data_IF_147506926108
#
_entry.id   IF_147506926108
#
_cell.length_a   1.000
_cell.length_b   1.000
_cell.length_c   1.000
_cell.angle_alpha   90.00
_cell.angle_beta   90.00
_cell.angle_gamma   90.00
#
_symmetry.space_group_name_H-M   'P 1'
#
loop_
_entity.id
_entity.type
_entity.pdbx_description
1 polymer ?
#
# COMPACT_ATOMS: atom_id res chain seq x y z
N UNK A 1 -7.80 1.36 -9.55
CA UNK A 1 -7.50 0.42 -8.71
C UNK A 1 -6.83 1.01 -7.16
N UNK A 2 -7.50 0.81 -6.29
CA UNK A 2 -6.75 1.55 -5.00
C UNK A 2 -5.53 0.49 -4.36
N UNK A 3 -4.20 0.54 -4.67
CA UNK A 3 -3.16 0.14 -4.39
C UNK A 3 -2.91 0.55 -2.95
N UNK A 4 -2.72 -0.28 -1.48
CA UNK A 4 -2.21 -0.30 -0.79
C UNK A 4 -1.18 -0.53 -0.38
N UNK A 5 -0.20 0.04 0.64
CA UNK A 5 0.91 -0.15 1.26
C UNK A 5 1.11 -1.63 1.58
N UNK A 6 2.29 -2.33 1.34
CA UNK A 6 2.45 -3.58 1.66
C UNK A 6 3.43 -3.30 2.89
N UNK A 7 3.15 -4.58 3.95
CA UNK A 7 4.62 -4.42 4.90
C UNK A 7 5.74 -5.22 4.43
N UNK A 8 7.13 -5.14 5.23
CA UNK A 8 8.67 -5.50 4.25
C UNK A 8 7.81 -7.28 4.07
N UNK A 9 7.03 -8.03 5.38
CA UNK A 9 6.68 -9.27 4.87
C UNK A 9 5.83 -9.79 3.90
N UNK A 10 4.89 -8.75 3.82
CA UNK A 10 3.66 -9.15 2.53
C UNK A 10 5.01 -8.62 1.33
N UNK A 11 5.42 -7.66 1.43
CA UNK A 11 6.01 -7.45 -0.24
C UNK A 11 6.97 -8.71 -0.37
N UNK A 12 8.07 -9.39 0.65
CA UNK A 12 8.59 -10.58 0.46
C UNK A 12 7.47 -11.55 -0.13
N UNK A 13 6.79 -12.03 0.21
CA UNK A 13 5.58 -12.76 -0.22
C UNK A 13 5.21 -12.67 -1.74
N UNK A 14 4.42 -11.03 -1.77
CA UNK A 14 4.60 -10.69 -3.52
C UNK A 14 5.30 -10.53 -4.13
N UNK A 15 6.71 -10.59 -4.42
CA UNK A 15 8.11 -10.72 -5.00
C UNK A 15 7.98 -12.06 -5.48
N UNK A 16 7.58 -13.26 -4.62
CA UNK A 16 7.01 -14.85 -4.62
C UNK A 16 5.83 -15.16 -5.56
N UNK A 17 5.28 -14.36 -5.39
CA UNK A 17 3.49 -15.13 -6.14
C UNK A 17 3.71 -14.02 -7.45
N UNK A 18 4.37 -12.75 -7.60
CA UNK A 18 4.63 -12.20 -8.89
C UNK A 18 5.22 -12.71 -10.15
N UNK A 19 6.05 -13.80 -9.52
CA UNK A 19 7.02 -14.70 -10.32
C UNK A 19 6.17 -16.06 -10.81
N UNK A 20 4.83 -16.36 -10.34
CA UNK A 20 4.73 -17.41 -10.15
C UNK A 20 3.10 -17.36 -11.22
N UNK A 21 2.79 -16.05 -11.29
CA UNK A 21 1.12 -15.85 -11.69
C UNK A 21 0.30 -15.86 -11.21
N UNK A 22 -0.10 -17.37 -11.58
CA UNK A 22 -1.31 -18.25 -10.36
C UNK A 22 -0.42 -19.54 -9.69
N UNK A 23 -1.14 -19.98 -8.68
CA UNK A 23 -0.65 -20.74 -7.71
C UNK A 23 -1.48 -21.54 -7.10
N UNK A 24 -1.08 -22.26 -6.43
CA UNK A 24 -2.25 -23.44 -5.17
C UNK A 24 -0.61 -23.08 -4.18
N UNK A 25 -1.69 -23.31 -2.86
CA UNK A 25 -0.94 -23.01 -1.66
C UNK A 25 -0.07 -24.06 -1.67
N UNK A 26 -0.15 -25.50 -2.38
CA UNK A 26 1.05 -26.62 -2.04
C UNK A 26 2.08 -26.27 -3.17
N UNK A 27 1.95 -25.54 -3.90
CA UNK A 27 3.09 -24.99 -4.96
C UNK A 27 3.92 -23.83 -4.43
N UNK A 28 3.27 -23.28 -3.46
CA UNK A 28 4.62 -22.26 -2.46
C UNK A 28 5.53 -23.35 -1.86
N UNK A 29 4.42 -24.17 -0.71
CA UNK A 29 5.45 -25.17 -0.18
C UNK A 29 6.36 -26.32 -0.67
N UNK A 30 6.45 -26.29 -2.08
CA UNK A 30 7.46 -26.92 -2.96
C UNK A 30 8.12 -26.26 -3.20
N UNK A 31 8.36 -24.99 -3.58
CA UNK A 31 9.55 -23.73 -3.39
C UNK A 31 10.17 -23.41 -2.82
N UNK A 32 10.12 -23.83 -1.27
CA UNK A 32 10.77 -23.18 -0.13
C UNK A 32 11.85 -24.23 0.43
N UNK A 33 13.34 -24.38 0.06
CA UNK A 33 13.99 -24.99 0.65
C UNK A 33 13.97 -24.53 2.21
N UNK A 34 14.66 -25.81 2.90
CA UNK A 34 14.03 -26.10 4.42
C UNK A 34 14.89 -24.64 5.23
N UNK A 35 14.65 -24.36 6.28
CA UNK A 35 13.14 -24.64 6.91
C UNK A 35 11.80 -24.14 6.26
N UNK A 36 10.99 -25.33 6.06
CA UNK A 36 9.72 -24.83 5.58
C UNK A 36 8.88 -24.01 6.09
N UNK A 37 8.35 -22.71 5.13
CA UNK A 37 7.49 -21.90 6.57
C UNK A 37 5.83 -22.47 6.74
N UNK A 38 5.44 -22.52 7.95
CA UNK A 38 4.70 -23.31 8.95
C UNK A 38 3.11 -23.05 7.74
N UNK A 39 2.67 -23.64 7.09
CA UNK A 39 1.62 -23.62 6.24
C UNK A 39 0.22 -22.20 6.86
N UNK A 40 0.22 -22.58 7.96
CA UNK A 40 -0.58 -21.18 8.45
C UNK A 40 -0.54 -20.14 8.70
N UNK A 41 1.04 -19.94 8.38
CA UNK A 41 1.79 -18.55 7.93
C UNK A 41 1.25 -18.14 6.78
N UNK A 42 1.39 -18.99 5.60
CA UNK A 42 1.50 -18.35 4.25
C UNK A 42 0.08 -17.87 3.86
N UNK A 43 -0.82 -19.44 4.63
CA UNK A 43 -2.45 -18.85 4.75
C UNK A 43 -3.04 -17.88 5.09
N UNK A 44 -2.33 -17.38 6.18
CA UNK A 44 -2.47 -16.09 6.72
C UNK A 44 -2.36 -14.44 6.07
N UNK A 45 -1.30 -14.54 5.28
CA UNK A 45 -0.74 -13.75 4.39
C UNK A 45 -1.55 -13.97 3.25
N UNK A 46 -2.08 -14.90 2.62
CA UNK A 46 -2.27 -15.36 1.52
C UNK A 46 -4.21 -14.41 1.86
N UNK A 47 -4.55 -14.80 2.82
CA UNK A 47 -5.72 -14.00 3.16
C UNK A 47 -6.02 -12.34 3.16
N UNK A 48 -4.83 -12.40 3.99
CA UNK A 48 -4.11 -10.71 4.15
C UNK A 48 -4.31 -10.01 2.54
N UNK A 49 -4.02 -10.50 1.74
CA UNK A 49 -3.30 -9.91 0.18
C UNK A 49 -4.59 -9.99 -0.94
N UNK A 50 -5.63 -11.18 -0.41
CA UNK A 50 -6.70 -11.50 -0.94
C UNK A 50 -7.73 -10.35 -0.58
N UNK A 51 -7.27 -9.97 0.90
CA UNK A 51 -8.25 -8.75 1.66
C UNK A 51 -8.02 -7.30 1.32
N UNK A 52 -6.16 -7.34 0.57
CA UNK A 52 -5.93 -6.50 0.51
C UNK A 52 -6.44 -5.71 -1.17
N UNK A 53 -6.72 -6.69 -1.65
CA UNK A 53 -6.91 -6.50 -3.36
C UNK A 53 -5.65 -7.11 -4.31
N UNK A 54 -4.47 -7.82 -3.45
CA UNK A 54 -4.05 -7.77 -4.50
C UNK A 54 -3.93 -9.23 -5.09
N UNK A 55 -4.44 -9.79 -4.45
CA UNK A 55 -4.61 -11.59 -5.04
C UNK A 55 -5.93 -11.87 -5.34
N UNK A 56 -6.56 -12.68 -6.14
CA UNK A 56 -8.11 -13.21 -6.48
C UNK A 56 -7.53 -14.28 -5.79
N UNK A 57 -9.18 -14.95 -5.27
CA UNK A 57 -9.06 -16.08 -5.29
C UNK A 57 -10.40 -16.99 -6.16
N UNK A 58 -10.13 -18.32 -6.62
CA UNK A 58 -10.78 -18.75 -6.68
C UNK A 58 -10.98 -20.32 -6.52
N UNK A 59 -12.53 -20.84 -5.98
CA UNK A 59 -12.56 -22.23 -5.40
C UNK A 59 -12.49 -23.56 -6.68
N UNK A 60 -11.75 -24.44 -6.85
CA UNK A 60 -11.36 -25.30 -7.92
C UNK A 60 -11.71 -26.79 -6.59
N UNK A 61 -13.00 -26.97 -6.33
CA UNK A 61 -13.43 -28.15 -5.71
C UNK A 61 -12.95 -28.25 -4.09
N UNK A 62 -12.07 -28.79 -3.60
CA UNK A 62 -11.47 -28.38 -2.49
C UNK A 62 -9.96 -28.17 -2.23
N UNK A 63 -9.71 -27.14 -3.09
CA UNK A 63 -8.71 -26.35 -2.94
C UNK A 63 -8.93 -24.83 -3.39
N UNK A 64 -8.04 -24.39 -3.10
CA UNK A 64 -8.00 -22.42 -3.65
C UNK A 64 -6.81 -22.38 -4.70
N UNK A 65 -7.49 -21.64 -5.77
CA UNK A 65 -6.05 -21.19 -6.81
C UNK A 65 -5.88 -19.51 -6.23
N UNK A 66 -5.15 -18.88 -6.26
CA UNK A 66 -4.67 -18.20 -6.13
C UNK A 66 -4.40 -17.16 -7.52
N UNK A 67 -4.51 -15.91 -7.91
CA UNK A 67 -4.18 -15.31 -8.81
C UNK A 67 -3.64 -13.82 -9.20
N UNK A 68 -2.37 -13.91 -9.20
CA UNK A 68 -2.02 -11.89 -8.87
C UNK A 68 -3.18 -11.08 -9.77
N UNK A 69 -3.49 -9.95 -8.84
CA UNK A 69 -4.11 -9.33 -9.67
C UNK A 69 -3.66 -8.33 -10.25
N UNK A 70 -2.40 -7.59 -9.26
CA UNK A 70 -1.56 -6.62 -9.12
C UNK A 70 -0.28 -6.51 -9.50
N UNK A 71 0.03 -5.97 -11.30
CA UNK A 71 1.46 -6.46 -11.67
C UNK A 71 2.66 -5.73 -10.63
N UNK A 72 3.50 -6.22 -11.16
CA UNK A 72 5.28 -5.91 -10.01
C UNK A 72 5.36 -4.38 -10.74
N UNK A 73 5.26 -3.76 -11.55
CA UNK A 73 5.05 -2.94 -12.25
C UNK A 73 4.16 -1.56 -11.84
N UNK A 74 3.05 -1.97 -11.61
CA UNK A 74 2.34 -1.20 -10.96
C UNK A 74 2.23 -1.05 -9.59
N UNK A 75 2.43 -1.65 -8.87
CA UNK A 75 3.02 -1.53 -7.67
C UNK A 75 4.37 -0.90 -7.17
N UNK A 76 5.38 -1.09 -8.36
CA UNK A 76 7.22 -0.37 -8.23
C UNK A 76 6.69 1.12 -8.45
N UNK A 77 5.80 1.33 -9.27
CA UNK A 77 5.25 2.88 -9.72
C UNK A 77 4.56 3.87 -8.42
N UNK A 78 3.51 2.83 -8.28
CA UNK A 78 2.61 3.20 -6.84
C UNK A 78 4.04 3.38 -5.27
N UNK A 79 5.01 1.93 -5.28
CA UNK A 79 6.06 2.49 -4.53
C UNK A 79 7.18 4.10 -4.76
N UNK A 80 7.11 4.14 -6.18
CA UNK A 80 8.10 5.26 -6.58
C UNK A 80 7.33 6.60 -5.96
N UNK A 81 6.10 6.86 -6.46
CA UNK A 81 5.47 7.84 -5.97
C UNK A 81 4.84 8.19 -5.10
N UNK A 82 4.84 7.15 -4.01
CA UNK A 82 4.64 7.60 -2.44
C UNK A 82 6.06 8.21 -2.27
N UNK A 83 7.14 7.60 -2.27
CA UNK A 83 8.49 7.81 -1.80
C UNK A 83 8.82 9.01 -2.65
N UNK A 84 8.38 9.48 -3.94
CA UNK A 84 8.41 11.16 -4.20
C UNK A 84 7.67 11.87 -3.18
N UNK A 85 6.47 11.84 -3.13
CA UNK A 85 5.59 12.19 -2.04
C UNK A 85 6.19 12.72 -0.93
N UNK A 86 6.32 11.81 -0.14
CA UNK A 86 6.67 11.75 1.43
C UNK A 86 8.46 12.52 1.60
N UNK A 87 8.98 12.14 0.68
CA UNK A 87 10.48 12.42 0.95
C UNK A 87 11.16 13.96 -0.16
N UNK A 88 10.93 13.66 -1.31
CA UNK A 88 10.68 14.74 -2.80
C UNK A 88 10.16 15.50 -2.97
N UNK A 89 9.27 16.00 -2.32
CA UNK A 89 7.72 16.74 -2.49
C UNK A 89 7.95 16.63 -4.12
N UNK A 90 7.35 15.58 -4.87
CA UNK A 90 7.48 15.40 -6.38
C UNK A 90 8.31 15.68 -7.06
N UNK A 91 9.58 16.00 -6.62
CA UNK A 91 10.32 16.23 -7.69
C UNK A 91 11.42 15.08 -8.00
N UNK A 92 11.39 14.77 -9.48
CA UNK A 92 12.44 14.31 -10.36
C UNK A 92 13.80 14.26 -9.55
N UNK A 93 13.81 16.04 -9.77
CA UNK A 93 15.60 16.53 -9.60
C UNK A 93 16.35 16.48 -8.37
N UNK A 94 15.24 16.32 -7.37
CA UNK A 94 15.79 16.17 -5.77
C UNK A 94 16.02 14.96 -5.60
N UNK A 95 15.22 13.80 -6.32
CA UNK A 95 16.11 12.47 -6.42
C UNK A 95 17.04 12.04 -7.40
N UNK A 96 16.90 13.20 -8.19
CA UNK A 96 17.99 12.41 -9.03
C UNK A 96 19.65 12.89 -8.15
N UNK A 97 19.59 13.98 -7.17
CA UNK A 97 20.28 14.75 -7.28
C UNK A 97 20.73 13.68 -5.89
N UNK A 98 19.84 13.28 -4.39
CA UNK A 98 19.74 12.34 -4.15
C UNK A 98 21.15 11.45 -4.32
N UNK A 99 20.34 10.44 -5.81
CA UNK A 99 20.99 9.06 -6.44
C UNK A 99 22.87 9.47 -6.60
N UNK A 100 22.87 11.13 -6.79
CA UNK A 100 24.43 11.17 -7.03
C UNK A 100 25.29 11.19 -5.74
N UNK A 101 24.49 11.75 -4.83
CA UNK A 101 24.71 11.65 -3.51
C UNK A 101 25.33 10.16 -2.90
N UNK A 102 24.37 9.42 -2.70
CA UNK A 102 24.21 7.86 -2.37
C UNK A 102 25.35 7.41 -3.25
N UNK A 103 25.61 7.78 -4.44
CA UNK A 103 26.73 6.70 -5.52
C UNK A 103 26.25 5.56 -5.81
N UNK A 104 24.57 5.86 -6.13
CA UNK A 104 23.46 5.05 -6.83
C UNK A 104 23.66 5.09 -8.05
N UNK A 105 23.70 5.97 -8.66
CA UNK A 105 24.15 6.38 -10.02
C UNK A 105 25.54 6.94 -10.18
N UNK A 106 26.26 6.27 -11.17
CA UNK A 106 27.20 6.80 -12.25
C UNK A 106 27.16 7.82 -13.02
N UNK A 107 28.45 8.53 -12.98
CA UNK A 107 28.30 9.22 -14.29
C UNK A 107 28.36 8.42 -15.69
N UNK A 108 29.20 7.51 -15.57
CA UNK A 108 29.47 6.63 -16.79
C UNK A 108 27.84 5.80 -16.77
N UNK A 109 26.87 5.63 -16.21
CA UNK A 109 25.41 5.10 -15.82
C UNK A 109 25.13 5.62 -17.45
N UNK A 110 24.85 7.10 -16.69
CA UNK A 110 24.17 8.47 -17.14
C UNK A 110 24.66 8.58 -18.46
N UNK A 111 26.27 8.44 -19.08
CA UNK A 111 26.68 8.53 -20.74
C UNK A 111 25.95 7.51 -21.74
N UNK A 112 25.24 6.34 -21.27
CA UNK A 112 24.50 5.73 -22.14
C UNK A 112 23.15 6.18 -22.31
N UNK A 113 22.19 7.31 -21.36
CA UNK A 113 21.27 7.44 -21.35
C UNK A 113 21.08 8.78 -22.39
N UNK A 114 22.38 9.60 -22.57
CA UNK A 114 22.12 10.72 -23.26
C UNK A 114 22.57 10.78 -24.55
N UNK A 115 22.95 10.04 -24.94
CA UNK A 115 23.00 9.66 -26.65
C UNK A 115 21.84 9.15 -27.27
N UNK A 116 20.73 9.09 -26.50
CA UNK A 116 19.14 9.04 -26.55
C UNK A 116 18.15 10.58 -26.68
N UNK A 117 17.85 10.86 -27.46
CA UNK A 117 17.69 12.66 -27.02
C UNK A 117 16.18 12.25 -26.02
N UNK A 118 16.04 12.83 -25.08
CA UNK A 118 15.31 12.76 -24.27
C UNK A 118 14.75 14.27 -24.14
N UNK A 119 13.63 14.33 -24.90
CA UNK A 119 12.63 15.25 -24.68
C UNK A 119 12.34 15.32 -23.33
N UNK A 120 13.08 16.16 -22.18
CA UNK A 120 12.55 16.18 -20.85
C UNK A 120 11.53 17.06 -20.62
N UNK A 121 10.23 16.78 -21.03
CA UNK A 121 9.14 17.24 -20.55
C UNK A 121 9.32 18.02 -18.67
N UNK A 122 9.33 19.43 -18.67
CA UNK A 122 9.58 19.36 -17.68
C UNK A 122 8.22 19.12 -17.31
N UNK A 123 8.14 18.42 -16.26
CA UNK A 123 7.25 18.14 -14.91
C UNK A 123 7.01 19.27 -14.70
N UNK A 124 6.22 20.42 -14.51
CA UNK A 124 5.35 21.39 -13.85
C UNK A 124 6.45 21.77 -12.55
N UNK A 125 6.54 22.73 -11.82
CA UNK A 125 7.41 22.93 -10.56
C UNK A 125 5.68 22.65 -9.18
N UNK A 126 6.13 21.74 -8.37
CA UNK A 126 5.03 21.09 -7.86
C UNK A 126 5.49 22.47 -6.58
N UNK A 127 4.74 23.58 -6.57
CA UNK A 127 4.96 23.88 -5.73
C UNK A 127 5.08 23.01 -4.16
N UNK A 128 5.66 24.08 -3.08
CA UNK A 128 5.61 23.48 -2.13
C UNK A 128 4.81 23.82 -0.93
N UNK A 129 4.12 22.53 -0.91
CA UNK A 129 2.87 22.40 0.52
C UNK A 129 3.43 21.25 1.35
N UNK A 130 3.74 21.93 2.43
CA UNK A 130 4.69 21.34 3.57
C UNK A 130 3.98 19.79 3.57
N UNK A 131 4.56 18.58 3.89
CA UNK A 131 4.42 17.52 4.55
C UNK A 131 3.50 17.19 5.55
N UNK A 132 2.23 17.27 5.12
CA UNK A 132 0.72 16.89 5.73
C UNK A 132 1.56 15.67 6.80
N UNK A 133 1.49 15.41 8.05
CA UNK A 133 1.85 14.42 9.01
C UNK A 133 1.06 13.90 9.15
N UNK A 134 -0.31 13.51 8.83
CA UNK A 134 -1.42 12.51 8.63
C UNK A 134 -1.30 11.62 10.01
N UNK A 135 -0.43 10.64 9.48
CA UNK A 135 -0.34 9.69 10.33
C UNK A 135 0.50 9.88 11.63
N UNK A 136 1.61 11.16 11.76
CA UNK A 136 1.72 11.67 12.90
C UNK A 136 0.68 12.04 13.88
N UNK A 137 0.05 13.11 13.09
CA UNK A 137 -1.27 13.57 13.93
C UNK A 137 -2.49 12.42 14.36
N UNK A 138 -2.73 11.79 13.62
CA UNK A 138 -3.34 10.17 14.07
C UNK A 138 -3.06 9.31 15.19
N UNK A 139 -2.09 9.73 15.14
CA UNK A 139 -1.09 8.63 16.54
C UNK A 139 -0.85 9.75 17.77
N UNK A 140 -0.38 10.67 17.72
CA UNK A 140 0.16 12.23 18.39
C UNK A 140 -1.25 12.56 19.00
N UNK A 141 -2.62 12.45 18.69
CA UNK A 141 -3.66 12.77 18.90
C UNK A 141 -4.90 11.68 19.48
N UNK A 142 -4.51 11.32 20.17
CA UNK A 142 -5.55 9.63 20.06
C UNK A 142 -6.99 10.29 20.92
N UNK A 143 -7.13 11.95 21.41
CA UNK A 143 -7.82 12.14 21.63
C UNK A 143 -9.34 12.33 21.23
N UNK A 144 -9.18 12.81 19.64
CA UNK A 144 -9.49 13.65 18.70
C UNK A 144 -10.77 12.25 18.03
N UNK A 145 -10.39 10.70 18.47
CA UNK A 145 -11.24 9.73 17.99
C UNK A 145 -12.02 9.18 19.12
N UNK A 146 -11.54 9.82 20.07
CA UNK A 146 -12.54 9.58 21.93
C UNK A 146 -13.81 10.36 22.07
N UNK A 147 -13.55 12.02 21.30
CA UNK A 147 -14.22 12.97 21.43
C UNK A 147 -15.53 12.66 19.96
N UNK A 148 -14.97 12.36 18.79
CA UNK A 148 -15.97 11.97 17.90
C UNK A 148 -16.50 10.26 18.46
N UNK A 149 -16.29 9.74 18.88
CA UNK A 149 -16.93 8.66 19.35
C UNK A 149 -17.96 8.89 20.52
N UNK A 150 -17.31 9.44 21.75
CA UNK A 150 -18.29 10.61 22.20
C UNK A 150 -19.46 11.30 21.71
N UNK A 151 -19.26 12.19 21.51
CA UNK A 151 -20.17 12.88 20.81
C UNK A 151 -20.91 12.13 19.55
N UNK A 152 -20.70 11.10 18.66
CA UNK A 152 -21.50 10.25 18.17
C UNK A 152 -22.67 9.60 19.37
N UNK A 153 -22.16 8.94 19.98
CA UNK A 153 -22.97 8.13 20.77
C UNK A 153 -24.60 9.30 21.57
N UNK A 154 -24.00 10.66 22.09
CA UNK A 154 -24.77 11.95 22.52
C UNK A 154 -25.76 12.11 21.51
N UNK A 155 -25.55 12.23 20.12
CA UNK A 155 -26.62 12.66 19.60
C UNK A 155 -27.42 11.32 19.13
N UNK A 156 -26.82 10.20 18.95
CA UNK A 156 -27.80 8.98 19.39
C UNK A 156 -28.40 8.59 20.32
N UNK A 157 -28.17 9.26 21.19
CA UNK A 157 -28.79 9.17 22.78
C UNK A 157 -30.23 10.10 22.96
N UNK A 158 -29.57 11.34 22.20
CA UNK A 158 -30.83 12.48 21.90
C UNK A 158 -31.77 12.06 21.19
N UNK A 159 -31.31 11.64 20.03
CA UNK A 159 -32.36 11.29 19.04
C UNK A 159 -33.66 9.93 19.39
N UNK A 160 -32.78 9.21 20.15
CA UNK A 160 -33.67 8.16 21.16
C UNK A 160 -34.50 8.76 22.16
N UNK A 161 -34.39 9.48 22.81
CA UNK A 161 -35.12 10.59 23.37
C UNK A 161 -36.33 11.21 22.94
N UNK A 162 -36.06 11.76 21.99
CA UNK A 162 -36.65 12.99 21.17
C UNK A 162 -38.13 11.91 20.79
N UNK A 163 -37.54 10.63 20.15
CA UNK A 163 -38.96 9.62 19.19
C UNK A 163 -39.24 9.01 20.37
N UNK A 164 -38.96 8.73 21.85
CA UNK A 164 -39.65 8.31 23.25
C UNK A 164 -40.44 9.00 23.48
N UNK A 165 -39.96 10.48 23.54
CA UNK A 165 -41.00 11.43 24.08
C UNK A 165 -42.18 11.75 22.71
N UNK A 166 -41.76 11.18 21.56
CA UNK A 166 -42.81 11.77 20.56
C UNK A 166 -44.21 11.07 20.04
N UNK A 167 -43.11 9.57 20.96
CA UNK A 167 -44.82 8.14 20.86
C UNK A 167 -45.27 7.86 22.02
N UNK A 168 -45.52 9.02 23.01
CA UNK A 168 -45.91 9.32 24.44
C UNK A 168 -46.74 9.92 24.41
N UNK A 169 -47.20 10.79 23.20
CA UNK A 169 -48.34 11.98 23.39
C UNK A 169 -48.92 12.45 22.26
N UNK A 170 -49.55 10.57 21.39
CA UNK A 170 -50.04 10.26 20.69
C UNK A 170 -51.29 9.36 21.74
#
# INVERSE_FOLDING_TARGET
MKINHLTAAEENFMKLFWKMESFYLKDIMEQHPEPKPHQNTVSTYLKILVEKGYLSTVKEGRIFKYTVIVPFEDYKKFLLKELSHHFFNDSGKEILEFLFSEKLLSQDDLKGYFDLKIEIKPAKPAKSEEPKFEYAEEILNPKKEKEKKGKTKEKEKEKEKDKKKKKKKE
#
